data_IF_441271991806
#
_entry.id   IF_441271991806
#
_cell.length_a   1.000
_cell.length_b   1.000
_cell.length_c   1.000
_cell.angle_alpha   90.00
_cell.angle_beta   90.00
_cell.angle_gamma   90.00
#
_symmetry.space_group_name_H-M   'P 1'
#
loop_
_entity.id
_entity.type
_entity.pdbx_description
1 polymer ?
#
# COMPACT_ATOMS: atom_id res chain seq x y z
N UNK A 1 -32.65 -70.04 -64.71
CA UNK A 1 -33.31 -69.86 -65.48
C UNK A 1 -34.73 -69.55 -64.63
N UNK A 2 -35.59 -68.60 -65.12
CA UNK A 2 -37.36 -68.68 -64.53
C UNK A 2 -36.76 -67.40 -63.44
N UNK A 3 -37.08 -65.82 -64.14
CA UNK A 3 -38.34 -64.99 -63.33
C UNK A 3 -39.02 -65.85 -62.22
N UNK A 4 -38.82 -64.61 -61.43
CA UNK A 4 -40.78 -63.99 -61.09
C UNK A 4 -40.45 -62.50 -60.31
N UNK A 5 -41.28 -61.95 -60.88
CA UNK A 5 -41.08 -60.90 -61.22
C UNK A 5 -42.31 -59.73 -59.57
N UNK A 6 -41.86 -58.97 -59.88
CA UNK A 6 -42.25 -57.50 -59.08
C UNK A 6 -43.95 -57.77 -58.24
N UNK A 7 -43.85 -57.37 -57.26
CA UNK A 7 -44.96 -56.51 -56.53
C UNK A 7 -44.82 -55.39 -55.34
N UNK A 8 -45.22 -54.12 -56.28
CA UNK A 8 -44.81 -53.09 -55.28
C UNK A 8 -46.23 -52.79 -54.92
N UNK A 9 -46.05 -52.20 -53.43
CA UNK A 9 -47.01 -51.52 -52.18
C UNK A 9 -46.82 -50.46 -51.46
N UNK A 10 -46.87 -49.82 -51.76
CA UNK A 10 -47.09 -48.46 -51.13
C UNK A 10 -47.27 -47.74 -49.72
N UNK A 11 -46.34 -46.86 -49.42
CA UNK A 11 -46.88 -46.41 -48.11
C UNK A 11 -45.54 -46.19 -46.90
N UNK A 12 -45.14 -44.92 -46.72
CA UNK A 12 -45.55 -43.50 -46.36
C UNK A 12 -44.75 -42.62 -46.58
N UNK A 13 -44.69 -41.09 -47.03
CA UNK A 13 -43.56 -40.04 -46.97
C UNK A 13 -43.87 -39.76 -45.45
N UNK A 14 -43.29 -39.63 -44.59
CA UNK A 14 -43.20 -38.86 -43.71
C UNK A 14 -42.59 -37.42 -43.79
N UNK A 15 -43.02 -36.23 -43.74
CA UNK A 15 -42.69 -35.29 -43.71
C UNK A 15 -42.76 -34.46 -42.65
N UNK A 16 -41.82 -33.52 -42.36
CA UNK A 16 -41.24 -32.22 -41.48
C UNK A 16 -41.96 -32.86 -39.50
N UNK A 17 -41.04 -32.46 -38.90
CA UNK A 17 -40.41 -31.07 -38.97
C UNK A 17 -39.19 -31.44 -37.67
N UNK A 18 -38.13 -31.10 -38.82
CA UNK A 18 -36.92 -30.63 -37.68
C UNK A 18 -37.40 -29.19 -37.22
N UNK A 19 -37.56 -28.31 -36.08
CA UNK A 19 -37.55 -27.76 -35.67
C UNK A 19 -35.74 -27.39 -35.64
N UNK A 20 -35.02 -27.15 -36.34
CA UNK A 20 -33.80 -25.98 -36.34
C UNK A 20 -34.44 -24.90 -35.55
N UNK A 21 -34.07 -24.97 -34.27
CA UNK A 21 -33.50 -23.67 -33.15
C UNK A 21 -32.76 -22.91 -33.54
N UNK A 22 -32.97 -21.70 -34.24
CA UNK A 22 -31.46 -21.26 -34.90
C UNK A 22 -30.89 -20.63 -33.51
N UNK A 23 -30.18 -21.32 -33.06
CA UNK A 23 -29.81 -20.57 -31.43
C UNK A 23 -28.89 -19.49 -32.29
N UNK A 24 -29.39 -18.29 -31.79
CA UNK A 24 -28.57 -17.07 -31.82
C UNK A 24 -27.47 -17.28 -31.52
N UNK A 25 -26.27 -17.39 -32.40
CA UNK A 25 -24.76 -17.55 -31.46
C UNK A 25 -24.86 -16.10 -30.36
N UNK A 26 -24.58 -16.79 -29.04
CA UNK A 26 -24.64 -15.89 -27.79
C UNK A 26 -23.70 -15.21 -28.62
N UNK A 27 -23.87 -13.27 -28.36
CA UNK A 27 -22.94 -12.67 -28.73
C UNK A 27 -22.15 -12.22 -27.42
N UNK A 28 -20.63 -12.53 -28.27
CA UNK A 28 -19.42 -12.40 -26.72
C UNK A 28 -19.91 -11.28 -26.55
N UNK A 29 -19.86 -11.06 -25.45
CA UNK A 29 -19.48 -9.62 -24.00
C UNK A 29 -18.87 -9.01 -25.19
N UNK A 30 -18.76 -7.62 -24.97
CA UNK A 30 -17.74 -6.63 -25.71
C UNK A 30 -16.69 -7.08 -24.58
N UNK A 31 -15.59 -6.30 -24.78
CA UNK A 31 -14.43 -7.11 -24.12
C UNK A 31 -14.27 -5.81 -23.18
N UNK A 32 -13.50 -6.52 -22.51
CA UNK A 32 -13.37 -4.89 -21.08
C UNK A 32 -12.13 -4.24 -21.75
N UNK A 33 -12.46 -2.84 -21.66
CA UNK A 33 -11.39 -2.11 -22.14
C UNK A 33 -11.29 -0.75 -21.39
N UNK A 34 -12.12 -0.54 -20.04
CA UNK A 34 -12.24 0.42 -19.00
C UNK A 34 -11.02 -0.14 -17.99
N UNK A 35 -10.50 0.91 -17.60
CA UNK A 35 -8.85 0.85 -16.44
C UNK A 35 -9.82 0.92 -14.92
N UNK A 36 -9.29 0.30 -13.80
CA UNK A 36 -9.41 0.94 -12.82
C UNK A 36 -9.27 2.67 -12.26
N UNK A 37 -10.34 2.94 -11.68
CA UNK A 37 -10.16 3.98 -10.86
C UNK A 37 -9.60 3.88 -9.43
N UNK A 38 -8.66 5.04 -9.26
CA UNK A 38 -8.80 5.01 -7.74
C UNK A 38 -8.31 6.66 -6.91
N UNK A 39 -8.88 6.44 -5.60
CA UNK A 39 -8.87 7.98 -4.82
C UNK A 39 -7.82 7.54 -3.89
N UNK A 40 -6.56 8.55 -3.35
CA UNK A 40 -6.17 8.16 -2.09
C UNK A 40 -5.97 9.51 -1.39
N UNK A 41 -5.74 9.19 -0.46
CA UNK A 41 -5.16 10.07 0.72
C UNK A 41 -3.60 9.77 1.44
N UNK A 42 -2.59 10.47 1.11
CA UNK A 42 -1.78 10.05 2.85
C UNK A 42 -2.02 10.78 4.46
N UNK A 43 -1.82 9.81 5.24
CA UNK A 43 -2.06 10.88 6.34
C UNK A 43 -0.81 11.71 6.94
N UNK A 44 0.10 12.06 6.03
CA UNK A 44 1.24 12.78 6.34
C UNK A 44 1.93 13.36 5.28
N UNK A 45 1.98 14.54 5.09
CA UNK A 45 2.67 15.42 4.45
C UNK A 45 4.14 15.91 4.96
N UNK A 46 3.97 15.71 6.04
CA UNK A 46 5.46 15.64 7.16
C UNK A 46 5.79 14.41 7.90
N UNK A 47 7.00 13.64 7.51
CA UNK A 47 7.73 12.87 8.77
C UNK A 47 8.53 12.82 9.50
N UNK A 48 8.79 12.61 10.33
CA UNK A 48 10.25 12.29 10.90
C UNK A 48 11.07 11.25 10.71
N UNK A 49 12.45 10.69 10.22
CA UNK A 49 13.25 9.97 10.01
C UNK A 49 12.71 8.72 11.02
N UNK A 50 12.11 7.43 10.35
CA UNK A 50 11.70 6.02 10.86
C UNK A 50 10.49 6.44 11.38
N UNK A 51 9.87 7.27 11.05
CA UNK A 51 8.01 7.66 11.08
C UNK A 51 7.67 6.67 9.86
N UNK A 52 6.63 6.19 9.93
CA UNK A 52 5.41 5.93 8.88
C UNK A 52 4.79 6.82 8.52
N UNK A 53 4.76 6.30 7.15
CA UNK A 53 2.94 7.17 6.30
C UNK A 53 2.06 6.18 6.12
N UNK A 54 0.98 6.53 6.19
CA UNK A 54 -0.09 5.43 5.69
C UNK A 54 -1.10 5.91 4.58
N UNK A 55 -0.89 5.03 3.09
CA UNK A 55 -1.69 5.44 2.18
C UNK A 55 -3.17 4.64 2.31
N UNK A 56 -4.07 5.66 2.13
CA UNK A 56 -5.50 5.08 2.20
C UNK A 56 -6.22 5.13 0.91
N UNK A 57 -6.69 4.65 0.86
CA UNK A 57 -7.88 4.76 -0.53
C UNK A 57 -9.39 4.98 -0.12
N UNK A 58 -9.47 6.19 -0.41
CA UNK A 58 -10.85 6.28 -0.26
C UNK A 58 -11.95 5.84 -1.00
N UNK A 59 -11.39 5.55 -2.73
CA UNK A 59 -12.34 4.80 -3.16
C UNK A 59 -10.98 4.46 -4.28
N UNK A 60 -11.58 2.92 -4.67
CA UNK A 60 -11.18 2.07 -5.90
C UNK A 60 -12.40 1.10 -6.10
N UNK A 61 -12.53 1.57 -7.85
CA UNK A 61 -13.79 1.56 -8.68
C UNK A 61 -13.18 0.07 -9.99
N UNK A 62 -14.11 -0.32 -10.48
CA UNK A 62 -14.05 -0.50 -11.98
C UNK A 62 -15.52 -0.90 -12.39
N UNK A 63 -15.23 -1.17 -13.72
CA UNK A 63 -16.86 -1.11 -14.36
C UNK A 63 -17.59 -2.93 -14.68
N UNK A 64 -16.14 -3.57 -14.91
CA UNK A 64 -16.63 -4.73 -15.34
C UNK A 64 -15.49 -5.62 -14.34
N UNK A 65 -14.38 -5.29 -13.94
CA UNK A 65 -13.58 -6.24 -13.76
C UNK A 65 -13.58 -6.11 -11.89
N UNK A 66 -14.27 -7.58 -11.34
CA UNK A 66 -13.98 -7.67 -9.45
C UNK A 66 -12.76 -6.76 -9.21
N UNK A 67 -13.22 -5.96 -7.59
CA UNK A 67 -11.95 -5.61 -6.98
C UNK A 67 -10.58 -7.11 -6.75
N UNK A 68 -11.07 -8.59 -6.63
CA UNK A 68 -10.33 -9.24 -6.35
C UNK A 68 -9.40 -9.54 -7.45
N UNK A 69 -9.67 -9.23 -8.40
CA UNK A 69 -9.57 -9.63 -9.75
C UNK A 69 -8.53 -7.78 -10.26
N UNK A 70 -8.22 -6.61 -10.08
CA UNK A 70 -7.93 -5.67 -9.75
C UNK A 70 -6.57 -5.52 -9.00
N UNK A 71 -5.22 -5.12 -9.53
CA UNK A 71 -4.15 -4.57 -8.63
C UNK A 71 -3.15 -3.81 -8.31
N UNK A 72 -3.39 -3.04 -6.80
CA UNK A 72 -2.61 -2.32 -7.12
C UNK A 72 -0.98 -2.09 -7.12
N UNK A 73 -0.28 -1.49 -7.85
CA UNK A 73 1.18 -1.29 -7.62
C UNK A 73 1.31 0.46 -7.28
N UNK A 74 2.07 -0.14 -5.20
CA UNK A 74 2.35 1.15 -5.07
C UNK A 74 3.49 1.36 -5.01
N UNK A 75 4.24 2.71 -5.49
CA UNK A 75 5.53 3.19 -5.93
C UNK A 75 6.09 4.35 -4.36
N UNK A 76 6.91 3.93 -3.41
CA UNK A 76 6.94 4.92 -2.73
C UNK A 76 8.11 6.26 -3.24
N UNK A 77 8.45 6.09 -3.84
CA UNK A 77 9.62 7.37 -4.42
C UNK A 77 10.80 7.10 -4.03
N UNK A 78 10.70 6.21 -2.85
CA UNK A 78 12.24 5.84 -2.22
C UNK A 78 12.62 4.74 -2.63
N UNK A 79 12.59 4.06 -3.75
CA UNK A 79 12.72 3.34 -4.27
C UNK A 79 12.58 1.51 -3.74
N UNK A 80 11.42 1.69 -2.81
CA UNK A 80 10.20 0.63 -2.21
C UNK A 80 9.40 0.79 -2.84
N UNK A 81 8.61 -0.45 -3.07
CA UNK A 81 7.22 -0.44 -3.94
C UNK A 81 5.96 -1.78 -2.61
N UNK A 82 5.24 -1.75 -2.86
CA UNK A 82 4.20 -3.04 -2.57
C UNK A 82 3.07 -3.05 -3.78
N UNK A 83 2.47 -4.40 -3.86
CA UNK A 83 1.50 -4.75 -4.29
C UNK A 83 0.17 -4.39 -3.65
N UNK A 84 -1.14 -4.31 -3.54
CA UNK A 84 -1.94 -4.31 -2.98
C UNK A 84 -3.32 -5.23 -3.86
N UNK A 85 -4.31 -5.77 -3.58
CA UNK A 85 -4.97 -6.31 -3.94
C UNK A 85 -6.19 -4.95 -4.39
N UNK A 86 -7.38 -5.14 -5.24
CA UNK A 86 -8.31 -4.21 -5.12
C UNK A 86 -9.32 -3.49 -4.07
N UNK A 87 -9.46 -4.90 -3.24
CA UNK A 87 -9.97 -4.46 -1.82
C UNK A 87 -8.80 -3.72 -0.70
N UNK A 88 -8.00 -3.95 -0.73
CA UNK A 88 -7.43 -3.21 0.32
C UNK A 88 -6.85 -1.82 0.38
N UNK A 89 -7.81 -1.41 1.26
CA UNK A 89 -7.74 -0.27 1.50
C UNK A 89 -7.07 0.53 2.18
N UNK A 90 -5.92 0.44 2.92
CA UNK A 90 -4.31 0.91 3.40
C UNK A 90 -3.36 0.21 3.46
N UNK A 91 -2.55 0.84 3.11
CA UNK A 91 -0.72 0.55 3.27
C UNK A 91 0.04 1.35 4.55
N UNK A 92 0.80 0.68 5.01
CA UNK A 92 1.50 1.69 5.90
C UNK A 92 3.22 1.47 5.11
N UNK A 93 4.05 2.52 5.04
CA UNK A 93 5.05 2.66 4.50
C UNK A 93 6.45 3.19 5.75
N UNK A 94 7.49 2.86 5.89
CA UNK A 94 8.29 3.73 6.84
C UNK A 94 9.97 4.03 6.28
N UNK A 95 10.13 5.36 5.84
CA UNK A 95 10.86 5.91 5.22
C UNK A 95 12.12 6.06 6.20
N UNK A 96 12.98 5.73 5.51
CA UNK A 96 13.96 5.29 6.32
C UNK A 96 15.47 6.64 5.99
N UNK A 97 15.02 7.40 5.38
CA UNK A 97 16.23 8.36 4.52
C UNK A 97 15.55 9.61 4.60
N UNK A 98 16.18 10.60 4.65
CA UNK A 98 15.73 11.81 4.71
C UNK A 98 15.32 12.30 3.01
N UNK A 99 14.39 13.30 3.04
CA UNK A 99 14.30 13.94 1.39
C UNK A 99 12.72 14.26 1.20
N UNK A 100 11.91 14.28 -0.14
CA UNK A 100 10.88 14.52 -0.66
C UNK A 100 10.63 13.68 -1.51
N UNK A 101 9.39 12.82 -1.46
CA UNK A 101 9.33 11.03 -2.00
C UNK A 101 7.68 11.66 -2.71
N UNK A 102 7.34 11.42 -3.54
CA UNK A 102 6.44 11.51 -4.61
C UNK A 102 6.08 9.47 -4.80
N UNK A 103 4.76 9.71 -3.71
CA UNK A 103 3.69 8.34 -3.82
C UNK A 103 3.18 8.26 -4.80
N UNK A 104 3.11 7.11 -6.03
CA UNK A 104 2.63 7.00 -6.86
C UNK A 104 1.76 5.51 -6.61
N UNK A 105 0.23 5.42 -6.99
CA UNK A 105 -0.14 3.99 -7.40
C UNK A 105 -0.90 4.09 -8.79
N UNK A 106 -0.50 2.79 -9.48
CA UNK A 106 -0.89 2.08 -10.80
C UNK A 106 -1.97 1.03 -10.60
N UNK A 107 -3.27 1.06 -11.13
CA UNK A 107 -3.65 0.51 -11.37
C UNK A 107 -3.63 -1.48 -12.81
N UNK A 108 -3.88 -2.22 -12.70
CA UNK A 108 -4.02 -3.49 -13.66
C UNK A 108 -5.32 -4.25 -13.38
N UNK A 109 -6.18 -3.90 -14.24
CA UNK A 109 -7.56 -5.34 -13.91
C UNK A 109 -6.85 -6.55 -14.69
N UNK A 110 -7.54 -7.53 -14.61
CA UNK A 110 -7.84 -8.81 -15.76
C UNK A 110 -7.53 -8.45 -17.10
N UNK A 111 -8.05 -7.69 -17.56
CA UNK A 111 -7.92 -7.53 -18.74
C UNK A 111 -6.89 -6.94 -19.58
N UNK A 112 -6.01 -6.21 -19.02
CA UNK A 112 -5.29 -5.84 -18.56
C UNK A 112 -5.03 -4.11 -18.93
N UNK A 113 -5.71 -3.67 -18.66
CA UNK A 113 -6.01 -2.39 -18.62
C UNK A 113 -5.23 -1.65 -17.35
N UNK A 114 -5.05 -0.70 -17.90
CA UNK A 114 -4.32 0.36 -16.65
C UNK A 114 -4.03 1.65 -16.20
N UNK A 115 -4.12 2.25 -15.38
CA UNK A 115 -4.31 3.92 -15.10
C UNK A 115 -3.36 3.92 -13.57
N UNK A 116 -3.28 5.35 -13.51
CA UNK A 116 -2.56 5.91 -12.03
C UNK A 116 -3.89 6.07 -11.53
N UNK A 117 -3.37 5.74 -9.94
CA UNK A 117 -4.71 6.58 -8.85
C UNK A 117 -4.09 8.06 -8.78
N UNK A 118 -5.09 8.59 -8.12
CA UNK A 118 -5.18 10.36 -7.99
C UNK A 118 -4.84 10.46 -6.60
N UNK A 119 -4.83 11.22 -6.28
CA UNK A 119 -4.49 12.08 -4.09
C UNK A 119 -5.42 13.63 -4.33
N UNK A 120 -6.10 12.70 -3.13
CA UNK A 120 -6.79 14.20 -2.29
C UNK A 120 -5.46 14.82 -1.56
N UNK A 121 -5.56 16.18 -1.79
CA UNK A 121 -3.97 16.86 -1.36
C UNK A 121 -2.76 16.35 -1.88
N UNK A 122 -1.52 16.49 -1.12
CA UNK A 122 -0.23 15.94 -1.54
C UNK A 122 -0.36 14.44 -1.53
N UNK A 123 0.41 14.03 -2.88
CA UNK A 123 1.03 12.60 -2.97
C UNK A 123 2.59 12.60 -2.66
N UNK A 124 2.98 13.37 -1.87
CA UNK A 124 4.29 14.02 -1.48
C UNK A 124 4.10 13.96 0.36
N UNK A 125 5.61 13.03 0.52
CA UNK A 125 5.89 12.61 1.91
C UNK A 125 6.99 13.25 2.27
N UNK A 126 7.17 14.54 3.04
CA UNK A 126 8.47 14.67 3.12
C UNK A 126 8.71 15.03 4.56
N UNK A 127 10.60 13.88 4.14
CA UNK A 127 10.72 13.37 5.89
C UNK A 127 12.11 14.15 6.19
N UNK A 128 11.99 14.61 7.41
CA UNK A 128 13.08 15.45 8.11
C UNK A 128 13.26 15.19 8.99
N UNK A 129 14.73 15.69 9.66
CA UNK A 129 15.18 14.70 10.50
C UNK A 129 14.18 15.39 12.00
N UNK A 130 14.40 14.43 12.83
CA UNK A 130 13.69 14.86 13.88
C UNK A 130 14.19 15.92 14.72
N UNK A 131 13.00 17.28 15.00
CA UNK A 131 13.92 18.57 15.62
C UNK A 131 13.49 17.92 17.26
N UNK A 132 14.83 18.26 17.90
CA UNK A 132 14.80 18.23 19.34
C UNK A 132 16.24 18.61 19.74
N UNK A 133 16.20 19.65 20.84
CA UNK A 133 17.39 19.93 21.32
C UNK A 133 17.94 19.82 23.07
N UNK A 134 19.14 19.44 23.02
CA UNK A 134 19.02 19.40 25.03
C UNK A 134 20.19 20.27 25.36
N UNK A 135 19.63 20.62 26.90
CA UNK A 135 20.66 21.56 27.17
C UNK A 135 20.50 21.09 28.89
N UNK A 136 22.08 21.23 29.07
CA UNK A 136 22.69 20.90 30.48
C UNK A 136 22.10 22.44 31.25
N UNK A 137 21.49 22.57 32.35
CA UNK A 137 21.58 23.78 32.88
C UNK A 137 22.58 24.28 33.65
N UNK A 138 23.61 23.56 34.24
CA UNK A 138 24.66 24.02 34.60
C UNK A 138 25.90 22.81 34.38
N UNK A 139 27.07 23.29 33.56
CA UNK A 139 28.17 22.33 33.36
C UNK A 139 29.10 21.89 34.84
N UNK A 140 28.97 22.70 35.87
CA UNK A 140 29.53 22.09 36.94
C UNK A 140 28.64 22.07 38.14
N UNK A 141 28.33 21.39 39.29
CA UNK A 141 27.57 20.95 40.17
C UNK A 141 28.39 20.42 40.97
N UNK A 142 28.03 20.52 42.47
CA UNK A 142 28.47 20.38 43.55
C UNK A 142 27.96 18.82 43.36
N UNK A 143 28.93 17.59 44.61
CA UNK A 143 28.41 16.31 45.30
C UNK A 143 27.10 16.24 45.74
N UNK A 144 26.17 15.87 44.89
CA UNK A 144 24.88 16.00 46.18
C UNK A 144 23.74 16.76 45.00
N UNK A 145 24.34 17.56 44.50
CA UNK A 145 23.16 18.53 43.48
C UNK A 145 22.52 17.97 42.24
N UNK A 146 21.30 18.05 41.94
CA UNK A 146 21.01 17.67 40.66
C UNK A 146 21.32 18.04 39.49
N UNK A 147 21.29 17.54 38.44
CA UNK A 147 21.56 17.78 37.09
C UNK A 147 20.24 17.26 36.62
N UNK A 148 20.30 19.24 36.15
CA UNK A 148 19.02 19.27 35.08
C UNK A 148 19.39 19.18 33.33
N UNK A 149 18.76 18.54 32.80
CA UNK A 149 18.75 18.09 31.68
C UNK A 149 17.62 19.00 31.17
N UNK A 150 17.52 20.44 30.10
CA UNK A 150 16.18 20.99 29.78
C UNK A 150 16.08 19.78 28.12
N UNK A 151 14.86 19.59 27.75
CA UNK A 151 14.61 19.23 26.68
C UNK A 151 13.83 20.63 25.86
N UNK A 152 14.13 20.64 24.50
CA UNK A 152 13.01 21.42 23.99
C UNK A 152 12.79 21.35 22.50
N UNK A 153 11.73 21.84 21.88
CA UNK A 153 11.38 21.28 20.58
C UNK A 153 11.27 19.99 20.08
N UNK A 154 10.64 18.82 20.78
CA UNK A 154 10.31 17.77 20.36
C UNK A 154 9.45 17.76 20.10
N UNK A 155 8.43 17.31 19.14
CA UNK A 155 7.43 17.35 18.75
C UNK A 155 6.61 16.35 19.51
N UNK A 156 5.21 16.89 19.72
CA UNK A 156 4.06 16.28 20.71
C UNK A 156 3.90 14.62 20.25
N UNK A 157 4.15 14.51 19.57
CA UNK A 157 4.14 12.64 19.05
C UNK A 157 4.83 11.53 19.25
N UNK A 158 5.99 12.50 19.92
CA UNK A 158 6.72 11.82 20.64
C UNK A 158 6.72 11.07 21.77
N UNK A 159 6.37 10.04 21.86
CA UNK A 159 6.48 8.88 23.51
C UNK A 159 7.36 9.01 24.13
N UNK A 160 8.70 8.83 23.43
CA UNK A 160 9.84 8.20 23.91
C UNK A 160 11.11 8.83 24.04
N UNK A 161 11.90 9.67 25.01
CA UNK A 161 12.99 10.15 24.38
C UNK A 161 13.78 9.14 25.56
N UNK A 162 15.04 9.20 25.07
CA UNK A 162 16.17 8.69 25.93
C UNK A 162 17.51 9.16 25.87
N UNK A 163 17.38 9.59 27.37
CA UNK A 163 18.76 10.94 27.48
C UNK A 163 20.24 9.72 27.97
N UNK A 164 21.19 9.40 27.65
CA UNK A 164 22.07 8.93 28.20
C UNK A 164 23.33 9.76 28.73
N UNK A 165 23.41 9.47 30.09
CA UNK A 165 24.47 9.78 31.21
C UNK A 165 25.60 9.17 31.12
N UNK A 166 26.69 9.58 31.07
CA UNK A 166 28.22 8.83 31.45
C UNK A 166 28.71 8.70 30.04
N UNK A 167 29.81 7.63 30.22
CA UNK A 167 30.75 7.37 28.89
C UNK A 167 30.13 6.55 27.74
N UNK A 168 29.97 6.84 26.75
CA UNK A 168 29.26 5.48 25.33
C UNK A 168 30.18 4.07 25.92
N UNK A 169 29.38 3.33 25.68
CA UNK A 169 29.83 1.76 26.18
C UNK A 169 29.96 1.50 25.12
N UNK A 170 31.05 1.42 24.49
CA UNK A 170 32.30 1.21 23.96
C UNK A 170 33.72 1.48 23.85
N UNK A 171 34.39 2.52 24.41
CA UNK A 171 35.61 2.45 24.47
C UNK A 171 36.13 1.42 26.16
N UNK A 172 36.94 0.29 25.20
CA UNK A 172 37.10 -0.16 26.83
C UNK A 172 38.37 -0.33 27.53
N UNK A 173 38.51 -0.10 29.23
CA UNK A 173 39.36 0.51 29.87
C UNK A 173 38.65 0.68 31.37
N UNK A 174 37.88 -0.33 32.08
CA UNK A 174 37.39 -0.09 33.14
C UNK A 174 38.42 0.82 34.33
N UNK A 175 37.30 0.61 35.57
CA UNK A 175 36.01 0.42 36.36
C UNK A 175 35.57 2.10 36.15
N UNK A 176 34.14 2.22 37.16
CA UNK A 176 33.94 3.31 37.91
C UNK A 176 33.21 4.05 37.04
N UNK A 177 32.23 3.90 36.56
CA UNK A 177 31.19 5.04 35.51
C UNK A 177 29.95 4.11 35.61
N UNK A 178 28.68 4.42 36.70
CA UNK A 178 27.66 4.64 36.76
C UNK A 178 27.02 5.15 35.31
N UNK A 179 26.69 4.30 34.40
CA UNK A 179 25.98 4.69 33.02
C UNK A 179 24.86 4.37 33.29
N UNK A 180 24.00 4.80 33.38
CA UNK A 180 22.35 4.94 33.26
C UNK A 180 21.53 5.54 32.19
N UNK A 181 19.98 5.31 32.08
CA UNK A 181 19.60 5.27 31.14
C UNK A 181 18.20 6.26 31.54
N UNK A 182 17.83 7.31 31.28
CA UNK A 182 16.12 7.33 31.67
C UNK A 182 15.61 7.43 30.24
N UNK A 183 14.26 6.95 30.36
CA UNK A 183 13.01 6.96 29.32
C UNK A 183 12.22 7.50 29.92
N UNK A 184 12.23 8.69 29.10
CA UNK A 184 11.41 10.15 29.76
C UNK A 184 9.79 9.64 28.23
N UNK A 185 8.40 9.30 29.50
CA UNK A 185 7.74 9.11 28.89
C UNK A 185 6.75 10.63 28.87
N UNK A 186 5.89 11.35 27.67
CA UNK A 186 5.55 12.53 27.85
C UNK A 186 4.05 11.91 27.62
#
# INVERSE_FOLDING_TARGET
MRFLTNRLLSGLLGAGLVLAASATPARAADPDVTAPVGRYQLDFTKVWDGRSATLTALEVSDDVSALADVRQFVDWGDGGFTYLDGDQTSERHQFYNLGSYTVTVRFTDQAGNAAAGSFVGSATAVVTKMPGTSKLAKKEVYIGDPVVVTLAGIPSGVTKVRVWWGRRQGDLGQPDGHAGQALLHQ
#
